data_IF_197818232829
#
_entry.id   IF_197818232829
#
_cell.length_a   1.000
_cell.length_b   1.000
_cell.length_c   1.000
_cell.angle_alpha   90.00
_cell.angle_beta   90.00
_cell.angle_gamma   90.00
#
_symmetry.space_group_name_H-M   'P 1'
#
loop_
_entity.id
_entity.type
_entity.pdbx_description
1 polymer ?
#
# COMPACT_ATOMS: atom_id res chain seq x y z
N UNK A 1 12.46 -9.80 -10.37
CA UNK A 1 13.21 -11.19 -9.68
C UNK A 1 12.30 -12.28 -9.93
N UNK A 2 11.51 -12.26 -8.36
CA UNK A 2 10.44 -13.42 -8.11
C UNK A 2 9.67 -13.94 -9.54
N UNK A 3 9.00 -12.56 -10.27
CA UNK A 3 7.95 -12.77 -11.42
C UNK A 3 8.99 -13.15 -12.74
N UNK A 4 10.31 -13.30 -12.55
CA UNK A 4 10.73 -13.96 -13.82
C UNK A 4 11.65 -14.99 -13.68
N UNK A 5 11.41 -15.59 -11.89
CA UNK A 5 11.47 -17.23 -11.98
C UNK A 5 10.40 -17.70 -12.10
N UNK A 6 9.25 -17.06 -11.64
CA UNK A 6 7.79 -18.02 -11.42
C UNK A 6 7.37 -17.88 -13.49
N UNK A 7 7.96 -17.00 -14.41
CA UNK A 7 7.55 -17.42 -15.40
C UNK A 7 8.64 -18.02 -16.44
N UNK A 8 9.75 -17.82 -16.05
CA UNK A 8 10.82 -18.86 -17.01
C UNK A 8 10.92 -19.92 -16.80
N UNK A 9 11.48 -20.20 -14.78
CA UNK A 9 11.31 -21.33 -14.51
C UNK A 9 10.38 -21.88 -13.79
N UNK A 10 9.43 -21.62 -13.42
CA UNK A 10 8.36 -22.30 -12.44
C UNK A 10 8.73 -23.01 -10.99
N UNK A 11 9.67 -22.25 -10.64
CA UNK A 11 10.46 -22.77 -9.37
C UNK A 11 9.57 -21.92 -8.25
N UNK A 12 8.48 -22.47 -7.94
CA UNK A 12 7.73 -22.19 -6.41
C UNK A 12 8.49 -22.39 -5.32
N UNK A 13 9.74 -22.51 -5.01
CA UNK A 13 10.50 -22.41 -4.21
C UNK A 13 11.49 -21.20 -3.83
N UNK A 14 11.96 -21.02 -4.96
CA UNK A 14 12.90 -19.96 -5.34
C UNK A 14 12.12 -18.43 -5.19
N UNK A 15 11.21 -18.65 -5.59
CA UNK A 15 9.92 -17.49 -5.67
C UNK A 15 9.69 -17.39 -4.37
N UNK A 16 9.20 -18.44 -3.71
CA UNK A 16 9.06 -17.82 -1.90
C UNK A 16 9.92 -17.39 -1.03
N UNK A 17 10.95 -18.05 -1.71
CA UNK A 17 12.48 -17.47 -0.75
C UNK A 17 12.47 -15.67 -1.10
N UNK A 18 12.35 -15.12 -2.15
CA UNK A 18 12.64 -14.45 -3.39
C UNK A 18 11.81 -13.23 -1.98
N UNK A 19 10.50 -13.59 -2.46
CA UNK A 19 9.44 -12.85 -1.75
C UNK A 19 9.66 -12.63 -0.06
N UNK A 20 10.03 -13.75 0.59
CA UNK A 20 10.50 -14.30 2.21
C UNK A 20 11.34 -12.90 2.37
N UNK A 21 12.74 -12.93 1.13
CA UNK A 21 13.72 -12.18 1.20
C UNK A 21 13.37 -10.64 1.37
N UNK A 22 12.24 -10.36 0.25
CA UNK A 22 11.86 -9.08 0.16
C UNK A 22 10.79 -8.70 1.16
N UNK A 23 10.34 -9.22 1.23
CA UNK A 23 9.10 -9.46 2.78
C UNK A 23 9.90 -8.55 4.04
N UNK A 24 11.07 -9.40 4.16
CA UNK A 24 12.06 -9.19 5.34
C UNK A 24 12.62 -7.50 5.04
N UNK A 25 12.56 -7.53 4.17
CA UNK A 25 13.51 -6.06 4.00
C UNK A 25 12.61 -5.07 3.59
N UNK A 26 11.01 -5.17 3.91
CA UNK A 26 10.07 -4.01 4.36
C UNK A 26 9.01 -4.03 2.89
N UNK A 27 9.49 -4.33 1.50
CA UNK A 27 8.69 -4.38 0.30
C UNK A 27 7.27 -4.90 0.59
N UNK A 28 6.05 -4.09 0.78
CA UNK A 28 4.80 -4.10 1.04
C UNK A 28 4.05 -5.40 -0.21
N UNK A 29 4.52 -4.94 -1.81
CA UNK A 29 4.12 -5.85 -2.69
C UNK A 29 4.85 -7.47 -1.90
N UNK A 30 5.74 -7.68 -1.65
CA UNK A 30 6.27 -8.95 -1.41
C UNK A 30 5.54 -9.43 -0.04
N UNK A 31 5.45 -8.79 0.95
CA UNK A 31 4.53 -9.46 1.90
C UNK A 31 3.16 -9.50 1.26
N UNK A 32 2.47 -8.51 0.66
CA UNK A 32 1.32 -8.97 0.46
C UNK A 32 0.83 -10.29 -0.85
N UNK A 33 2.28 -10.22 -1.48
CA UNK A 33 2.13 -11.89 -2.05
C UNK A 33 2.47 -13.09 -1.45
N UNK A 34 3.31 -12.85 -0.72
CA UNK A 34 3.65 -14.22 0.50
C UNK A 34 2.38 -14.23 1.58
N UNK A 35 1.31 -12.78 1.63
CA UNK A 35 0.13 -13.86 2.63
C UNK A 35 -0.48 -14.54 1.78
N UNK A 36 -0.93 -14.17 0.71
CA UNK A 36 -1.73 -14.80 -0.70
C UNK A 36 -0.86 -16.01 -0.70
N UNK A 37 -0.01 -16.34 -0.68
CA UNK A 37 0.86 -17.85 -0.82
C UNK A 37 -0.13 -18.25 0.87
N UNK A 38 0.15 -17.77 1.47
CA UNK A 38 0.14 -18.28 2.94
C UNK A 38 -1.63 -18.17 3.25
N UNK A 39 -2.49 -18.03 2.40
CA UNK A 39 -3.56 -17.99 2.59
C UNK A 39 -4.17 -19.18 1.99
N UNK A 40 -3.95 -19.31 0.99
CA UNK A 40 -4.47 -21.02 0.37
C UNK A 40 -3.57 -21.86 0.62
N UNK A 41 -2.37 -21.93 1.58
CA UNK A 41 -2.00 -22.74 2.32
C UNK A 41 -2.83 -23.52 3.62
N UNK A 42 -3.60 -22.61 3.66
CA UNK A 42 -4.57 -22.61 4.98
C UNK A 42 -3.64 -21.91 6.11
N UNK A 43 -2.63 -21.44 6.28
CA UNK A 43 -1.39 -20.69 7.02
C UNK A 43 -2.09 -18.94 7.66
N UNK A 44 -3.38 -19.39 7.93
CA UNK A 44 -4.50 -17.82 8.08
C UNK A 44 -4.15 -16.33 8.52
N UNK A 45 -3.13 -17.30 10.10
CA UNK A 45 -2.64 -16.54 11.01
C UNK A 45 -1.62 -15.28 10.68
N UNK A 46 -0.68 -16.06 9.78
CA UNK A 46 0.80 -15.85 9.43
C UNK A 46 0.32 -14.29 7.22
N UNK A 47 -0.62 -15.26 7.11
CA UNK A 47 -1.26 -14.52 6.15
C UNK A 47 -1.71 -12.97 6.53
N UNK A 48 -2.89 -12.74 7.19
CA UNK A 48 -3.47 -11.94 7.97
C UNK A 48 -2.08 -11.00 8.24
N UNK A 49 -1.19 -11.68 8.98
CA UNK A 49 -0.17 -10.58 9.72
C UNK A 49 0.45 -10.25 8.52
N UNK A 50 1.09 -10.78 7.36
CA UNK A 50 1.90 -10.21 6.23
C UNK A 50 0.85 -9.30 5.68
N UNK A 51 -0.05 -9.75 5.54
CA UNK A 51 -1.15 -8.40 4.52
C UNK A 51 -1.41 -7.11 5.73
N UNK A 52 -1.45 -7.60 6.67
CA UNK A 52 -1.52 -6.57 7.51
C UNK A 52 0.01 -5.18 7.55
N UNK A 53 1.10 -5.81 7.60
CA UNK A 53 2.21 -5.34 7.90
C UNK A 53 2.19 -4.85 6.20
N UNK A 54 2.00 -5.30 5.23
CA UNK A 54 2.30 -4.50 3.86
C UNK A 54 1.25 -3.79 3.92
N UNK A 55 0.42 -3.50 4.62
CA UNK A 55 -0.81 -1.85 4.69
C UNK A 55 0.38 -1.15 5.32
N UNK A 56 0.38 -1.36 6.72
CA UNK A 56 2.12 -0.47 7.26
C UNK A 56 2.96 0.10 6.86
N UNK A 57 3.24 -0.83 5.72
CA UNK A 57 4.63 0.01 4.66
C UNK A 57 3.81 0.57 3.82
N UNK A 58 2.51 0.68 3.25
CA UNK A 58 2.04 1.54 2.35
C UNK A 58 2.17 0.92 0.81
N UNK A 59 2.62 2.22 -0.01
CA UNK A 59 2.60 1.64 -1.69
C UNK A 59 1.73 1.03 -2.19
N UNK A 60 1.68 0.37 -3.15
CA UNK A 60 0.96 -0.58 -4.18
C UNK A 60 0.50 -1.55 -3.31
N UNK A 61 1.72 -2.36 -3.11
CA UNK A 61 1.75 -3.44 -2.15
C UNK A 61 0.59 -3.37 -0.60
N UNK A 62 1.09 -2.19 -0.04
CA UNK A 62 -0.14 -1.97 0.57
C UNK A 62 -1.78 -1.61 0.61
N UNK A 63 -1.74 -0.66 -0.31
CA UNK A 63 -3.23 -0.34 -1.15
C UNK A 63 -3.79 -2.13 -1.31
N UNK A 64 -3.25 -2.67 -2.02
CA UNK A 64 -3.84 -4.07 -2.60
C UNK A 64 -4.18 -5.12 -1.42
N UNK A 65 -3.40 -4.65 -0.50
CA UNK A 65 -3.08 -5.53 0.98
C UNK A 65 -4.77 -5.26 1.62
N UNK A 66 -4.38 -4.16 1.61
CA UNK A 66 -5.83 -3.09 2.26
C UNK A 66 -7.02 -3.36 1.56
N UNK A 67 -7.14 -3.86 0.52
CA UNK A 67 -7.78 -4.21 -0.36
C UNK A 67 -8.62 -6.01 -0.48
N UNK A 68 -7.55 -6.43 0.19
CA UNK A 68 -7.49 -8.38 0.41
C UNK A 68 -8.60 -8.09 2.00
N UNK A 69 -7.72 -7.61 3.15
CA UNK A 69 -8.27 -7.33 4.62
C UNK A 69 -9.82 -6.83 4.54
N UNK A 70 -9.77 -5.88 3.58
CA UNK A 70 -11.29 -5.42 3.69
C UNK A 70 -11.99 -6.29 3.07
N UNK A 71 -12.17 -7.09 2.09
CA UNK A 71 -12.47 -8.33 1.70
C UNK A 71 -12.44 -9.66 2.17
N UNK A 72 -11.58 -9.66 3.18
CA UNK A 72 -11.83 -10.76 4.31
C UNK A 72 -13.03 -10.86 5.15
N UNK A 73 -13.03 -9.12 5.93
CA UNK A 73 -13.52 -8.78 7.35
C UNK A 73 -14.72 -8.54 6.68
N UNK A 74 -15.37 -8.07 5.41
CA UNK A 74 -16.28 -8.22 4.69
C UNK A 74 -16.96 -8.89 3.91
N UNK A 75 -16.27 -10.08 4.53
CA UNK A 75 -17.28 -11.79 4.08
C UNK A 75 -17.39 -11.51 2.15
N UNK A 76 -16.85 -11.41 1.41
CA UNK A 76 -16.41 -10.88 0.21
C UNK A 76 -16.88 -12.26 -0.42
N UNK A 77 -17.80 -12.77 -1.06
CA UNK A 77 -17.48 -14.40 -1.78
C UNK A 77 -16.12 -14.58 -2.43
N UNK A 78 -15.46 -13.84 -2.72
CA UNK A 78 -14.18 -14.20 -3.40
C UNK A 78 -13.19 -14.98 -2.89
N UNK A 79 -13.41 -14.10 -1.33
CA UNK A 79 -12.16 -14.46 -0.16
C UNK A 79 -12.79 -15.40 0.64
N UNK A 80 -14.34 -15.79 0.65
CA UNK A 80 -15.11 -17.06 1.85
C UNK A 80 -14.22 -17.83 1.68
N UNK A 81 -13.34 -18.96 0.81
CA UNK A 81 -13.65 -20.89 1.20
C UNK A 81 -12.18 -20.42 1.56
N UNK A 82 -11.06 -19.67 1.65
CA UNK A 82 -9.63 -19.31 2.22
C UNK A 82 -9.68 -19.16 3.55
N UNK A 83 -10.76 -17.73 4.01
CA UNK A 83 -11.28 -17.44 5.00
C UNK A 83 -12.10 -17.74 5.97
N UNK A 84 -12.69 -18.71 5.55
CA UNK A 84 -14.26 -18.74 6.00
C UNK A 84 -14.33 -19.22 7.57
N UNK A 85 -13.52 -19.44 8.28
CA UNK A 85 -13.10 -19.47 9.48
C UNK A 85 -12.94 -17.81 10.63
N UNK A 86 -12.31 -16.47 9.59
CA UNK A 86 -12.32 -15.24 10.29
C UNK A 86 -13.84 -15.17 10.28
N UNK A 87 -13.91 -14.36 11.70
CA UNK A 87 -15.68 -14.18 11.48
C UNK A 87 -15.31 -12.28 11.02
N UNK A 88 -16.62 -11.83 10.61
CA UNK A 88 -17.11 -10.49 10.12
C UNK A 88 -16.72 -9.85 10.78
N UNK A 89 -15.78 -8.56 10.32
CA UNK A 89 -15.76 -7.65 11.50
C UNK A 89 -15.59 -6.05 10.79
N UNK A 90 -17.16 -5.33 11.11
CA UNK A 90 -17.48 -4.42 9.71
C UNK A 90 -16.69 -2.86 10.52
N UNK A 91 -15.99 -3.01 11.66
CA UNK A 91 -15.19 -2.08 11.97
C UNK A 91 -14.17 -2.13 11.08
N UNK A 92 -13.26 -3.29 11.15
CA UNK A 92 -12.09 -3.37 10.20
C UNK A 92 -12.21 -3.41 9.07
N UNK A 93 -13.64 -3.74 8.50
CA UNK A 93 -13.35 -3.82 6.93
C UNK A 93 -13.79 -2.22 6.55
N UNK A 94 -14.57 -1.21 7.80
CA UNK A 94 -14.55 -0.33 7.27
C UNK A 94 -13.10 0.94 6.90
N UNK A 95 -12.24 0.50 8.07
CA UNK A 95 -10.89 0.70 7.87
C UNK A 95 -10.23 0.31 7.16
N UNK A 96 -10.17 -0.93 6.44
CA UNK A 96 -9.40 -1.27 5.39
C UNK A 96 -9.55 -0.48 4.34
N UNK A 97 -11.28 0.10 4.02
CA UNK A 97 -11.41 0.66 3.42
C UNK A 97 -11.14 1.90 3.21
N UNK A 98 -11.10 2.81 3.89
CA UNK A 98 -10.18 3.65 4.27
C UNK A 98 -8.72 3.86 3.97
N UNK A 99 -7.88 2.94 4.61
CA UNK A 99 -6.39 2.57 3.90
C UNK A 99 -6.62 2.07 2.57
N UNK A 100 -7.11 1.76 2.00
CA UNK A 100 -7.20 1.08 0.47
C UNK A 100 -7.80 2.39 -0.17
N UNK A 101 -8.55 3.64 -0.38
CA UNK A 101 -9.21 4.51 -0.52
C UNK A 101 -7.30 5.40 -0.77
N UNK A 102 -6.84 5.72 0.23
CA UNK A 102 -5.72 6.30 0.92
C UNK A 102 -5.24 6.24 0.12
N UNK A 103 -4.46 4.67 -0.33
CA UNK A 103 -3.44 4.47 -0.53
C UNK A 103 -3.62 3.98 -2.21
N UNK A 104 -4.14 3.65 -2.84
CA UNK A 104 -4.63 3.70 -4.61
C UNK A 104 -5.67 4.44 -4.85
N UNK A 105 -6.29 5.56 -4.16
CA UNK A 105 -7.28 6.26 -4.58
C UNK A 105 -8.85 6.27 -5.13
N UNK A 106 -9.39 6.37 -5.36
CA UNK A 106 -10.79 6.16 -5.99
C UNK A 106 -11.47 6.74 -7.24
N UNK A 107 -11.72 6.30 -8.20
CA UNK A 107 -12.34 6.89 -9.77
C UNK A 107 -11.17 8.03 -9.73
N UNK A 108 -12.17 9.25 -9.97
CA UNK A 108 -11.00 10.15 -10.50
C UNK A 108 -10.13 11.06 -9.49
N UNK A 109 -9.81 10.43 -8.07
CA UNK A 109 -8.55 10.99 -6.69
C UNK A 109 -7.69 9.76 -6.53
N UNK A 110 -6.61 10.32 -7.04
CA UNK A 110 -5.37 9.43 -7.29
C UNK A 110 -5.14 9.30 -5.24
N UNK A 111 -4.64 7.79 -5.04
CA UNK A 111 -4.33 7.85 -3.68
C UNK A 111 -2.54 8.19 -3.37
N UNK A 112 -2.49 8.30 -2.73
CA UNK A 112 -0.68 8.47 -2.00
C UNK A 112 -0.13 7.46 -1.50
N UNK A 113 0.32 6.80 -2.47
CA UNK A 113 0.92 5.76 -2.33
C UNK A 113 2.46 5.91 -1.46
N UNK A 114 2.83 7.10 -0.70
CA UNK A 114 4.24 7.65 0.01
C UNK A 114 3.48 7.10 1.39
N UNK A 115 2.20 7.15 1.72
CA UNK A 115 1.63 7.04 2.74
C UNK A 115 2.66 5.42 3.61
N UNK A 116 2.35 6.01 4.81
CA UNK A 116 2.78 4.66 5.76
C UNK A 116 1.96 4.65 6.73
N UNK A 117 2.13 3.64 7.62
CA UNK A 117 0.99 3.55 8.71
C UNK A 117 1.72 2.81 9.97
N UNK A 118 2.99 3.41 10.61
CA UNK A 118 3.35 3.00 11.98
C UNK A 118 3.14 2.50 12.88
N UNK A 119 2.05 2.99 13.45
CA UNK A 119 1.43 2.88 14.31
C UNK A 119 -0.36 1.90 14.11
N UNK A 120 -0.56 1.46 12.79
CA UNK A 120 -1.57 0.46 12.51
C UNK A 120 -1.18 -0.69 13.81
N UNK A 121 -0.57 -1.20 13.82
CA UNK A 121 -0.88 -2.35 15.36
C UNK A 121 -1.81 -1.73 16.43
N UNK A 122 -1.31 -0.36 16.87
CA UNK A 122 -2.16 0.46 18.18
C UNK A 122 -3.24 0.95 17.90
N UNK A 123 -3.54 0.89 16.45
CA UNK A 123 -5.20 1.27 16.29
C UNK A 123 -6.05 0.80 15.62
N UNK A 124 -5.52 -0.44 14.85
CA UNK A 124 -5.85 -1.82 14.13
C UNK A 124 -5.31 -2.63 14.50
N UNK A 125 -5.29 -3.63 15.91
CA UNK A 125 -4.44 -4.83 15.68
C UNK A 125 -5.63 -5.80 15.18
N UNK A 126 -4.92 -6.92 14.40
CA UNK A 126 -5.49 -7.72 14.15
C UNK A 126 -6.46 -8.75 15.33
N UNK A 127 -7.19 -9.11 15.21
CA UNK A 127 -8.11 -10.21 15.90
C UNK A 127 -7.44 -10.94 16.59
N UNK A 128 -7.86 -11.29 17.96
CA UNK A 128 -8.91 -10.86 18.57
C UNK A 128 -8.88 -9.31 19.56
N UNK A 129 -7.82 -8.64 18.94
CA UNK A 129 -7.50 -7.44 19.90
C UNK A 129 -8.76 -6.89 19.32
N UNK A 130 -9.01 -5.87 20.42
CA UNK A 130 -10.08 -4.83 19.95
C UNK A 130 -9.16 -3.27 19.67
N UNK A 131 -10.25 -2.86 18.62
CA UNK A 131 -9.52 -1.87 17.54
C UNK A 131 -9.63 -0.74 18.20
N UNK A 132 -8.82 0.29 17.83
CA UNK A 132 -9.17 2.63 18.35
C UNK A 132 -8.85 2.73 17.15
N UNK A 133 -9.75 2.50 16.12
CA UNK A 133 -9.57 3.17 14.70
C UNK A 133 -10.00 4.20 14.88
N UNK A 134 -9.37 5.52 14.45
CA UNK A 134 -9.99 7.09 14.46
C UNK A 134 -9.57 7.42 13.31
N UNK A 135 -9.80 6.48 12.11
CA UNK A 135 -9.02 7.39 10.67
C UNK A 135 -8.11 7.22 10.45
N UNK A 136 -7.11 6.93 9.15
CA UNK A 136 -5.93 7.23 8.36
C UNK A 136 -4.97 7.72 9.52
N UNK A 137 -5.41 8.98 10.04
CA UNK A 137 -4.41 9.89 10.52
C UNK A 137 -3.89 9.17 11.83
N UNK A 138 -4.71 8.63 12.33
CA UNK A 138 -4.19 7.85 13.74
C UNK A 138 -3.39 6.53 13.68
N UNK A 139 -3.36 6.02 12.69
CA UNK A 139 -2.15 4.82 12.07
C UNK A 139 -0.97 5.64 11.62
N UNK A 140 -0.57 6.92 11.53
CA UNK A 140 0.30 7.58 10.87
C UNK A 140 1.37 7.65 12.08
N UNK A 141 2.63 8.45 11.38
CA UNK A 141 3.26 9.13 13.03
C UNK A 141 2.51 10.29 12.97
N UNK A 142 3.32 11.01 14.20
CA UNK A 142 2.63 12.49 14.77
C UNK A 142 2.67 13.29 13.78
N UNK A 143 4.16 13.71 13.24
CA UNK A 143 4.56 14.16 12.63
C UNK A 143 3.64 14.01 10.77
N UNK A 144 4.21 12.67 10.68
CA UNK A 144 2.94 12.56 9.15
C UNK A 144 1.66 13.21 8.91
N UNK A 145 0.90 12.47 10.22
CA UNK A 145 -0.42 13.31 10.35
C UNK A 145 -0.10 14.77 10.42
N UNK A 146 0.44 14.84 11.27
CA UNK A 146 0.31 16.59 11.50
C UNK A 146 0.77 17.54 9.71
N UNK A 147 1.56 16.59 8.90
CA UNK A 147 1.54 17.49 7.65
C UNK A 147 0.87 16.80 6.77
N UNK A 148 0.05 16.17 7.14
CA UNK A 148 -0.85 16.06 5.77
C UNK A 148 -2.22 16.26 6.33
N UNK A 149 -2.94 16.84 7.89
CA UNK A 149 -3.77 17.75 7.91
C UNK A 149 -3.81 19.20 7.63
N UNK A 150 -2.44 19.57 7.45
CA UNK A 150 -1.92 20.85 7.30
C UNK A 150 -1.26 21.23 6.75
N UNK A 151 -1.15 20.46 5.65
CA UNK A 151 -0.11 20.52 4.49
C UNK A 151 0.62 22.30 4.29
N UNK A 152 1.72 22.46 4.61
CA UNK A 152 2.37 23.42 4.21
C UNK A 152 2.46 24.20 2.58
N UNK A 153 2.23 25.62 2.65
CA UNK A 153 1.96 26.37 1.59
C UNK A 153 2.71 26.17 0.30
N UNK A 154 2.40 25.16 -0.51
CA UNK A 154 3.31 24.86 -1.45
C UNK A 154 3.73 26.29 -2.58
N UNK A 155 2.99 27.08 -2.38
CA UNK A 155 3.75 28.01 -3.62
C UNK A 155 4.39 28.80 -2.92
N UNK A 156 4.01 29.45 -1.19
CA UNK A 156 4.62 30.31 -0.47
C UNK A 156 6.33 29.36 -0.21
N UNK A 157 5.98 28.10 0.16
CA UNK A 157 7.46 27.57 0.03
C UNK A 157 8.16 27.61 -1.28
N UNK A 158 7.51 27.59 -2.24
CA UNK A 158 8.52 27.37 -3.78
C UNK A 158 8.98 28.90 -4.01
N UNK A 159 8.57 30.04 -3.21
CA UNK A 159 8.63 31.59 -3.21
C UNK A 159 9.95 31.77 -2.46
N UNK A 160 10.07 30.86 -1.13
CA UNK A 160 11.21 31.08 -0.19
C UNK A 160 12.50 30.44 -1.16
N UNK A 161 12.07 28.80 -1.40
CA UNK A 161 12.75 28.39 -2.11
C UNK A 161 14.04 28.91 -3.43
N UNK A 162 13.24 29.71 -4.41
CA UNK A 162 13.92 30.70 -5.32
C UNK A 162 14.24 32.08 -4.51
N UNK A 163 13.74 32.48 -3.87
CA UNK A 163 14.06 33.49 -3.35
C UNK A 163 15.83 33.69 -2.55
N UNK A 164 15.92 32.38 -1.69
CA UNK A 164 17.04 31.98 -1.49
C UNK A 164 18.31 31.39 -1.96
N UNK A 165 17.94 31.07 -3.67
CA UNK A 165 18.80 30.33 -4.90
C UNK A 165 19.13 29.37 -4.69
N UNK A 166 18.44 28.71 -3.84
CA UNK A 166 18.54 27.15 -3.96
C UNK A 166 18.71 26.53 -4.90
N UNK A 167 17.76 26.57 -5.77
CA UNK A 167 16.94 25.94 -7.00
C UNK A 167 17.12 27.28 -7.84
N UNK A 168 17.72 27.15 -9.33
CA UNK A 168 17.57 28.35 -10.57
C UNK A 168 15.87 28.08 -10.84
N UNK A 169 15.41 29.04 -11.19
CA UNK A 169 14.24 29.33 -11.59
C UNK A 169 14.11 28.62 -13.45
N UNK A 170 15.21 28.44 -13.95
CA UNK A 170 15.04 27.51 -15.08
C UNK A 170 14.91 26.46 -14.66
N UNK A 171 15.48 25.54 -13.39
CA UNK A 171 15.61 24.44 -12.94
C UNK A 171 14.12 23.48 -13.17
N UNK A 172 13.39 24.78 -12.17
CA UNK A 172 11.60 24.55 -11.88
C UNK A 172 11.00 23.45 -13.08
N UNK A 173 11.30 23.96 -14.32
CA UNK A 173 10.85 23.72 -15.49
C UNK A 173 10.46 21.77 -15.77
N UNK A 174 9.08 21.50 -14.81
CA UNK A 174 8.73 20.41 -15.23
C UNK A 174 7.86 20.80 -16.05
N UNK A 175 8.67 20.10 -17.54
CA UNK A 175 7.84 20.22 -18.76
C UNK A 175 7.50 18.83 -18.91
N UNK A 176 6.07 18.99 -18.56
CA UNK A 176 5.62 17.37 -19.15
C UNK A 176 6.11 17.19 -20.65
N UNK A 177 7.07 15.93 -20.98
CA UNK A 177 7.86 15.78 -22.39
C UNK A 177 6.24 15.96 -22.98
N UNK A 178 6.33 16.64 -24.10
CA UNK A 178 5.20 16.39 -25.37
C UNK A 178 5.38 14.65 -25.81
N UNK A 179 3.90 14.28 -26.11
CA UNK A 179 3.67 13.28 -26.46
C UNK A 179 5.35 12.83 -27.71
N UNK A 180 5.90 11.66 -27.71
CA UNK A 180 6.73 11.32 -29.21
C UNK A 180 5.68 11.59 -30.31
N UNK A 181 5.96 12.14 -30.93
CA UNK A 181 5.11 11.88 -32.09
C UNK A 181 5.33 10.12 -32.46
N UNK A 182 3.68 9.56 -33.34
CA UNK A 182 3.81 8.15 -33.54
C UNK A 182 4.57 8.07 -34.66
N UNK A 183 6.20 6.92 -34.15
CA UNK A 183 6.77 6.65 -35.34
C UNK A 183 6.07 5.87 -36.20
N UNK A 184 6.45 6.26 -37.42
CA UNK A 184 5.89 6.32 -38.84
C UNK A 184 6.59 4.84 -39.13
N UNK A 185 5.80 3.67 -39.33
CA UNK A 185 5.64 2.70 -39.22
C UNK A 185 5.66 2.57 -41.21
N UNK A 186 6.65 3.25 -41.95
CA UNK A 186 6.80 3.20 -43.34
C UNK A 186 6.42 1.81 -43.77
N UNK A 187 5.22 1.70 -44.52
CA UNK A 187 4.53 0.98 -45.37
C UNK A 187 5.44 0.10 -45.82
#
# INVERSE_FOLDING_TARGET
>A
LSLIYDKQFNNKKVRELLLSCAAKQGFSTAMNRLGVIYSIRGNLKESLQLMHNAVRQGGEGGGTAALSLRKVYGKSKAYMKEFASTPADPVREAAYTELEKALMGTGTKSGNPFYTFPRLDEVLPLPPAKTHWKGIYSAMSKEDAAFYQNPPDTAALAADILKRGIVKKEEVYWSPRPPEPPEDHGL
#
